data_IF_831033999166
#
_entry.id   IF_831033999166
#
_cell.length_a   1.000
_cell.length_b   1.000
_cell.length_c   1.000
_cell.angle_alpha   90.00
_cell.angle_beta   90.00
_cell.angle_gamma   90.00
#
_symmetry.space_group_name_H-M   'P 1'
#
loop_
_entity.id
_entity.type
_entity.pdbx_description
1 polymer ?
#
# COMPACT_ATOMS: atom_id res chain seq x y z
N UNK A 1 25.96 -0.86 -10.10
CA UNK A 1 26.36 -0.90 -8.43
C UNK A 1 26.06 0.18 -8.29
N UNK A 2 25.58 0.45 -6.88
CA UNK A 2 25.49 2.17 -6.16
C UNK A 2 25.78 2.46 -4.51
N UNK A 3 26.57 3.37 -4.66
CA UNK A 3 26.20 3.71 -3.77
C UNK A 3 26.42 5.12 -2.92
N UNK A 4 25.84 5.10 -1.74
CA UNK A 4 25.24 6.31 -1.14
C UNK A 4 26.27 6.63 0.39
N UNK A 5 25.99 7.81 0.45
CA UNK A 5 27.35 8.32 1.59
C UNK A 5 26.50 8.70 2.74
N UNK A 6 26.40 8.32 3.87
CA UNK A 6 25.86 8.95 4.75
C UNK A 6 26.81 9.83 6.03
N UNK A 7 26.64 11.25 6.21
CA UNK A 7 27.90 11.69 6.90
C UNK A 7 26.85 12.57 8.12
N UNK A 8 27.57 12.46 9.24
CA UNK A 8 26.65 14.06 10.20
C UNK A 8 28.02 14.06 10.78
N UNK A 9 27.44 16.03 11.28
CA UNK A 9 28.18 16.71 12.15
C UNK A 9 27.91 16.34 13.14
N UNK A 10 27.17 15.55 13.79
CA UNK A 10 26.83 15.25 14.98
C UNK A 10 28.14 14.20 15.64
N UNK A 11 28.69 14.49 16.17
CA UNK A 11 29.92 13.44 16.74
C UNK A 11 29.05 11.92 17.67
N UNK A 12 27.53 12.33 17.68
CA UNK A 12 27.27 11.43 18.89
C UNK A 12 26.59 10.46 18.14
N UNK A 13 26.34 10.51 16.83
CA UNK A 13 25.64 9.13 16.05
C UNK A 13 26.63 8.33 15.71
N UNK A 14 26.48 6.91 16.02
CA UNK A 14 27.02 6.07 15.23
C UNK A 14 26.39 5.74 13.76
N UNK A 15 27.30 6.21 12.93
CA UNK A 15 27.01 6.65 11.57
C UNK A 15 27.13 4.72 10.98
N UNK A 16 27.39 4.29 11.44
CA UNK A 16 27.50 2.49 11.14
C UNK A 16 26.30 1.95 11.59
N UNK A 17 25.58 2.03 12.74
CA UNK A 17 24.71 1.25 13.15
C UNK A 17 23.34 1.47 12.69
N UNK A 18 23.59 3.03 12.24
CA UNK A 18 22.29 3.65 11.39
C UNK A 18 22.45 3.38 10.37
N UNK A 19 23.52 2.87 9.88
CA UNK A 19 23.69 2.79 7.99
C UNK A 19 23.08 0.92 7.99
N UNK A 20 23.42 0.20 9.70
CA UNK A 20 22.58 -0.84 9.11
C UNK A 20 21.25 -1.21 9.66
N UNK A 21 20.71 -0.14 10.31
CA UNK A 21 19.46 0.03 10.66
C UNK A 21 18.64 0.09 9.20
N UNK A 22 19.61 0.87 8.41
CA UNK A 22 18.49 1.49 7.41
C UNK A 22 18.70 0.16 6.48
N UNK A 23 19.57 -0.31 6.27
CA UNK A 23 19.81 -1.86 5.48
C UNK A 23 19.13 -2.60 5.38
N UNK A 24 18.68 -3.25 7.09
CA UNK A 24 17.28 -3.88 7.54
C UNK A 24 16.29 -3.43 7.45
N UNK A 25 16.03 -2.07 7.28
CA UNK A 25 14.75 -1.65 7.44
C UNK A 25 14.63 -1.85 5.80
N UNK A 26 15.04 -1.87 5.05
CA UNK A 26 14.75 -1.97 3.48
C UNK A 26 14.77 -3.98 3.13
N UNK A 27 14.86 -4.39 4.44
CA UNK A 27 14.90 -5.80 3.90
C UNK A 27 16.04 -6.41 3.03
N UNK A 28 16.94 -5.57 2.79
CA UNK A 28 18.16 -6.32 1.46
C UNK A 28 19.71 -7.14 2.10
N UNK A 29 19.29 -8.16 1.78
CA UNK A 29 20.46 -9.53 1.78
C UNK A 29 21.50 -8.74 2.08
N UNK A 30 22.43 -9.36 3.08
CA UNK A 30 23.88 -8.82 3.48
C UNK A 30 24.21 -8.99 2.92
N UNK A 31 24.68 -10.15 1.97
CA UNK A 31 25.96 -10.09 1.44
C UNK A 31 25.66 -9.04 -0.39
N UNK A 32 24.25 -8.43 -0.47
CA UNK A 32 24.47 -7.73 -1.36
C UNK A 32 24.38 -6.41 -1.21
N UNK A 33 24.82 -6.03 0.15
CA UNK A 33 25.03 -4.67 0.86
C UNK A 33 26.53 -4.72 1.42
N UNK A 34 27.45 -3.79 1.14
CA UNK A 34 28.61 -3.06 1.92
C UNK A 34 28.01 -2.12 2.75
N UNK A 35 29.35 -2.29 3.75
CA UNK A 35 28.98 -0.74 4.62
C UNK A 35 30.50 -0.34 5.07
N UNK A 36 31.12 0.67 4.95
CA UNK A 36 32.28 1.08 5.58
C UNK A 36 32.39 2.31 5.36
N UNK A 37 33.36 2.08 6.60
CA UNK A 37 34.03 3.58 7.15
C UNK A 37 34.65 4.36 6.43
N UNK A 38 34.44 5.81 5.87
CA UNK A 38 35.42 6.58 4.51
C UNK A 38 36.53 6.92 4.87
N UNK A 39 37.29 6.48 5.60
CA UNK A 39 38.82 7.04 6.35
C UNK A 39 39.20 8.57 5.72
N UNK A 40 38.89 9.14 4.48
CA UNK A 40 39.18 10.62 4.35
C UNK A 40 38.53 11.38 4.89
N UNK A 41 36.97 11.13 5.28
CA UNK A 41 36.18 12.35 5.37
C UNK A 41 34.72 12.10 6.32
N UNK A 42 35.03 11.57 7.75
CA UNK A 42 34.08 11.16 8.48
C UNK A 42 33.00 10.39 8.14
N UNK A 43 32.96 10.03 6.73
CA UNK A 43 31.10 9.26 6.69
C UNK A 43 31.00 7.68 6.42
N UNK A 44 30.02 7.09 6.79
CA UNK A 44 30.14 5.97 6.10
C UNK A 44 29.06 5.97 4.92
N UNK A 45 30.14 4.98 3.96
CA UNK A 45 29.52 4.59 2.33
C UNK A 45 29.15 3.20 2.60
N UNK A 46 27.71 3.08 1.90
CA UNK A 46 26.74 2.12 1.78
C UNK A 46 26.93 1.71 0.10
N UNK A 47 27.34 0.50 -0.06
CA UNK A 47 27.28 -0.16 -1.38
C UNK A 47 26.58 -0.96 -1.75
N UNK A 48 25.60 -0.71 -2.62
CA UNK A 48 24.13 -2.05 -2.98
C UNK A 48 24.35 -2.25 -4.69
N UNK A 49 23.98 -3.60 -4.58
CA UNK A 49 23.50 -4.08 -6.22
C UNK A 49 22.78 -3.17 -6.65
N UNK A 50 22.58 -3.00 -8.52
CA UNK A 50 21.69 -2.15 -8.89
C UNK A 50 20.68 -2.94 -8.95
N UNK A 51 20.46 -4.45 -8.86
CA UNK A 51 19.52 -5.21 -8.62
C UNK A 51 18.63 -5.01 -7.72
N UNK A 52 19.18 -4.52 -6.55
CA UNK A 52 18.43 -4.60 -5.16
C UNK A 52 17.44 -2.52 -5.41
N UNK A 53 17.71 -1.59 -6.40
CA UNK A 53 17.72 -0.54 -6.30
C UNK A 53 16.54 -0.74 -7.75
N UNK A 54 16.72 -1.36 -8.85
CA UNK A 54 15.54 -1.86 -9.38
C UNK A 54 14.30 -1.91 -8.60
N UNK A 55 13.47 -0.91 -8.89
CA UNK A 55 12.13 -0.91 -8.72
C UNK A 55 11.53 -2.03 -9.40
N UNK A 56 11.35 -3.26 -8.50
CA UNK A 56 10.49 -4.22 -9.55
C UNK A 56 9.10 -3.93 -10.03
N UNK A 57 8.69 -3.75 -10.93
CA UNK A 57 6.87 -3.54 -11.67
C UNK A 57 6.66 -4.54 -10.79
N UNK A 58 5.64 -2.92 -9.68
CA UNK A 58 4.75 -3.96 -8.88
C UNK A 58 4.25 -4.99 -9.44
N UNK A 59 4.05 -6.01 -8.33
CA UNK A 59 3.33 -7.35 -8.86
C UNK A 59 1.90 -6.82 -9.17
N UNK A 60 1.15 -7.08 -9.93
CA UNK A 60 -0.31 -6.18 -9.94
C UNK A 60 -1.51 -7.49 -9.43
N UNK A 61 -0.42 -8.34 -9.16
CA UNK A 61 -1.69 -8.74 -7.57
C UNK A 61 -1.71 -8.01 -6.59
N UNK A 62 -0.88 -7.57 -6.19
CA UNK A 62 -1.24 -6.98 -4.97
C UNK A 62 -1.52 -5.39 -4.75
N UNK A 63 -1.39 -4.78 -5.96
CA UNK A 63 -1.46 -3.25 -6.32
C UNK A 63 -2.97 -2.78 -5.87
N UNK A 64 -3.32 -1.77 -4.72
CA UNK A 64 -4.66 -1.06 -4.92
C UNK A 64 -5.71 -0.85 -5.85
N UNK A 65 -6.51 -1.15 -6.29
CA UNK A 65 -7.70 -0.93 -7.33
C UNK A 65 -8.86 0.19 -6.75
N UNK A 66 -8.16 0.89 -7.23
CA UNK A 66 -9.17 2.38 -6.71
C UNK A 66 -9.92 3.11 -7.84
N UNK A 67 -9.72 2.46 -9.36
CA UNK A 67 -10.53 3.11 -10.51
C UNK A 67 -11.21 2.08 -11.14
N UNK A 68 -12.82 2.75 -11.77
CA UNK A 68 -13.55 1.30 -12.24
C UNK A 68 -12.26 0.85 -13.57
N UNK A 69 -11.62 1.46 -13.93
CA UNK A 69 -10.89 0.78 -15.17
C UNK A 69 -9.81 0.24 -14.59
N UNK A 70 -9.25 0.24 -13.59
CA UNK A 70 -8.09 -0.99 -12.77
C UNK A 70 -9.22 -1.96 -12.08
N UNK A 71 -10.51 -2.17 -11.86
CA UNK A 71 -11.61 -3.06 -11.23
C UNK A 71 -11.92 -4.20 -12.28
N UNK A 72 -12.07 -3.22 -13.81
CA UNK A 72 -12.17 -3.82 -15.32
C UNK A 72 -11.50 -4.86 -15.01
N UNK A 73 -10.19 -4.45 -15.25
CA UNK A 73 -8.63 -5.38 -15.75
C UNK A 73 -8.77 -6.11 -14.44
N UNK A 74 -9.12 -5.89 -13.37
CA UNK A 74 -8.71 -6.73 -12.07
C UNK A 74 -9.46 -8.13 -12.87
N UNK A 75 -10.93 -7.64 -12.78
CA UNK A 75 -11.95 -8.73 -13.06
C UNK A 75 -11.35 -9.43 -14.66
N UNK A 76 -11.33 -9.05 -15.60
CA UNK A 76 -10.42 -10.02 -16.61
C UNK A 76 -9.24 -11.03 -15.75
N UNK A 77 -8.04 -10.53 -15.57
CA UNK A 77 -7.42 -10.97 -14.50
C UNK A 77 -7.59 -12.01 -13.76
N UNK A 78 -8.88 -11.99 -13.05
CA UNK A 78 -9.67 -13.07 -12.32
C UNK A 78 -10.36 -14.21 -13.09
N UNK A 79 -11.10 -13.35 -13.54
CA UNK A 79 -11.93 -14.60 -14.53
C UNK A 79 -10.57 -15.85 -15.64
N UNK A 80 -9.68 -14.95 -16.38
CA UNK A 80 -8.44 -15.55 -16.81
C UNK A 80 -7.67 -16.93 -15.85
N UNK A 81 -7.13 -16.05 -14.70
CA UNK A 81 -6.43 -17.55 -13.65
C UNK A 81 -7.55 -18.37 -12.62
N UNK A 82 -9.07 -17.77 -12.16
CA UNK A 82 -10.05 -18.83 -11.70
C UNK A 82 -10.91 -19.92 -12.78
N UNK A 83 -10.62 -21.11 -12.76
CA UNK A 83 -11.74 -21.66 -13.70
C UNK A 83 -13.15 -21.95 -13.06
N UNK A 84 -13.23 -21.61 -12.02
CA UNK A 84 -14.64 -21.58 -11.45
C UNK A 84 -15.96 -20.35 -11.51
N UNK A 85 -15.13 -19.10 -12.62
CA UNK A 85 -15.95 -18.50 -12.94
C UNK A 85 -15.87 -18.47 -14.07
N UNK A 86 -16.00 -19.35 -14.73
CA UNK A 86 -16.30 -20.08 -16.01
C UNK A 86 -18.27 -19.40 -16.04
N UNK A 87 -19.07 -18.99 -16.73
CA UNK A 87 -20.34 -19.00 -16.53
C UNK A 87 -20.70 -18.02 -16.04
N UNK A 88 -19.96 -17.49 -14.91
CA UNK A 88 -20.39 -15.72 -14.35
C UNK A 88 -20.52 -14.69 -15.40
N UNK A 89 -21.38 -13.82 -15.01
CA UNK A 89 -21.50 -12.69 -15.72
C UNK A 89 -20.65 -11.44 -15.55
N UNK A 90 -19.82 -11.04 -16.46
CA UNK A 90 -18.87 -10.15 -16.42
C UNK A 90 -19.30 -8.54 -15.08
N UNK A 91 -20.52 -8.24 -15.67
CA UNK A 91 -21.18 -6.81 -14.91
C UNK A 91 -21.28 -7.92 -13.07
N UNK A 92 -21.68 -8.85 -12.95
CA UNK A 92 -22.10 -9.40 -11.63
C UNK A 92 -20.73 -9.47 -10.93
N UNK A 93 -19.38 -9.83 -11.15
CA UNK A 93 -18.41 -10.25 -11.22
C UNK A 93 -17.96 -9.25 -10.79
N UNK A 94 -17.87 -7.93 -11.66
CA UNK A 94 -17.36 -6.36 -11.32
C UNK A 94 -17.90 -5.81 -10.39
N UNK A 95 -19.01 -5.55 -9.93
CA UNK A 95 -19.82 -5.17 -9.11
C UNK A 95 -19.60 -5.52 -7.59
N UNK A 96 -19.31 -7.17 -7.27
CA UNK A 96 -19.51 -7.75 -6.02
C UNK A 96 -18.13 -7.59 -5.98
N UNK A 97 -16.69 -7.85 -7.03
CA UNK A 97 -15.16 -7.47 -6.52
C UNK A 97 -15.32 -6.41 -6.32
N UNK A 98 -15.85 -5.39 -7.17
CA UNK A 98 -15.30 -3.52 -6.62
C UNK A 98 -15.94 -3.37 -4.85
N UNK A 99 -16.60 -3.87 -4.07
CA UNK A 99 -16.68 -4.32 -3.22
C UNK A 99 -15.54 -4.46 -2.22
N UNK A 100 -15.12 -5.75 -2.64
CA UNK A 100 -14.10 -6.19 -1.98
C UNK A 100 -12.51 -5.28 -1.99
N UNK A 101 -12.23 -4.77 -3.65
CA UNK A 101 -11.16 -3.72 -3.76
C UNK A 101 -11.68 -2.33 -2.91
N UNK A 102 -12.76 -1.37 -2.75
CA UNK A 102 -12.89 -0.85 -1.55
C UNK A 102 -12.85 -1.32 -0.52
N UNK A 103 -13.15 -2.11 0.03
CA UNK A 103 -12.14 -2.64 1.83
C UNK A 103 -10.91 -2.65 1.28
N UNK A 104 -9.96 -2.68 0.73
CA UNK A 104 -8.31 -2.72 0.35
C UNK A 104 -7.61 -4.00 -0.16
N UNK A 105 -8.60 -4.72 -0.52
CA UNK A 105 -8.01 -6.34 -1.26
C UNK A 105 -7.55 -5.74 -2.10
N UNK A 106 -6.56 -7.21 -2.46
CA UNK A 106 -5.67 -6.97 -3.69
C UNK A 106 -6.46 -8.19 -4.56
N UNK A 107 -5.98 -8.36 -5.47
CA UNK A 107 -5.96 -9.88 -6.17
C UNK A 107 -6.13 -11.27 -5.88
N UNK A 108 -5.03 -10.59 -5.33
CA UNK A 108 -4.32 -11.88 -4.64
C UNK A 108 -5.77 -12.55 -3.67
N UNK A 109 -5.52 -11.47 -3.04
CA UNK A 109 -6.79 -11.69 -1.17
C UNK A 109 -7.78 -12.30 -2.83
N UNK A 110 -8.66 -11.94 -3.48
CA UNK A 110 -9.87 -12.63 -4.29
C UNK A 110 -9.68 -14.06 -4.65
N UNK A 111 -8.28 -13.93 -5.54
CA UNK A 111 -8.16 -15.49 -5.92
C UNK A 111 -8.08 -16.42 -4.59
N UNK A 112 -7.43 -15.88 -3.22
CA UNK A 112 -7.69 -16.83 -2.08
C UNK A 112 -9.10 -17.01 -1.80
N UNK A 113 -9.48 -15.76 -1.62
CA UNK A 113 -10.95 -16.36 -1.03
C UNK A 113 -11.65 -16.87 -2.12
N UNK A 114 -11.36 -16.90 -3.48
CA UNK A 114 -12.26 -17.94 -4.13
C UNK A 114 -11.89 -19.29 -3.84
N UNK A 115 -10.83 -19.77 -3.37
CA UNK A 115 -9.99 -20.97 -3.24
C UNK A 115 -10.03 -21.68 -1.57
N UNK A 116 -10.57 -20.55 -0.89
CA UNK A 116 -10.40 -21.03 0.63
C UNK A 116 -11.25 -20.04 0.88
N UNK A 117 -12.33 -20.63 2.38
CA UNK A 117 -12.58 -20.14 3.12
C UNK A 117 -12.14 -19.52 4.01
N UNK A 118 -12.85 -18.15 4.79
CA UNK A 118 -12.49 -17.69 6.01
C UNK A 118 -11.51 -18.35 7.25
N UNK A 119 -12.22 -19.81 7.04
CA UNK A 119 -11.43 -20.61 8.05
C UNK A 119 -10.08 -21.37 7.40
N UNK A 120 -9.36 -21.19 6.53
CA UNK A 120 -8.67 -22.05 5.52
C UNK A 120 -8.73 -22.84 4.82
N UNK A 121 -9.91 -23.40 5.01
CA UNK A 121 -10.25 -25.02 4.22
C UNK A 121 -10.64 -24.55 3.05
N UNK A 122 -10.20 -25.30 2.09
CA UNK A 122 -10.47 -25.53 0.76
C UNK A 122 -11.67 -25.34 0.36
N UNK A 123 -11.72 -24.86 -0.94
CA UNK A 123 -13.55 -25.05 -1.27
C UNK A 123 -13.39 -26.38 -2.21
N UNK A 124 -14.38 -27.03 -2.36
CA UNK A 124 -14.32 -27.91 -3.17
C UNK A 124 -14.04 -27.56 -5.12
N UNK A 125 -13.97 -28.34 -5.68
CA UNK A 125 -13.30 -27.99 -7.00
C UNK A 125 -13.81 -28.72 -7.78
N UNK A 126 -14.42 -28.47 -9.26
CA UNK A 126 -14.61 -29.38 -10.43
C UNK A 126 -15.93 -28.51 -10.97
N UNK A 127 -16.59 -28.76 -11.97
CA UNK A 127 -17.38 -28.58 -12.73
C UNK A 127 -18.88 -28.03 -12.14
N UNK A 128 -19.24 -28.74 -11.27
CA UNK A 128 -20.39 -28.90 -10.40
C UNK A 128 -20.13 -27.81 -9.51
N UNK A 129 -19.41 -26.60 -9.35
CA UNK A 129 -18.27 -25.49 -8.22
C UNK A 129 -18.12 -24.46 -9.23
N UNK A 130 -18.88 -24.42 -9.94
CA UNK A 130 -18.71 -22.79 -10.79
C UNK A 130 -20.14 -21.96 -10.90
N UNK A 131 -19.73 -20.67 -12.00
CA UNK A 131 -20.72 -19.70 -11.93
C UNK A 131 -21.17 -19.48 -10.80
N UNK A 132 -22.21 -18.19 -10.81
CA UNK A 132 -22.67 -17.24 -9.82
C UNK A 132 -22.72 -17.44 -8.57
N UNK A 133 -23.48 -19.11 -8.29
CA UNK A 133 -23.83 -19.21 -7.23
C UNK A 133 -22.87 -19.31 -6.33
N UNK A 134 -22.00 -19.96 -7.05
CA UNK A 134 -20.34 -20.64 -5.72
C UNK A 134 -19.92 -19.08 -6.15
N UNK A 135 -19.81 -18.25 -6.91
CA UNK A 135 -19.38 -17.08 -6.60
C UNK A 135 -19.69 -16.43 -5.32
N UNK A 136 -20.89 -16.38 -5.18
CA UNK A 136 -21.34 -15.49 -3.92
C UNK A 136 -21.70 -16.31 -3.13
N UNK A 137 -21.34 -17.36 -3.09
CA UNK A 137 -21.15 -18.29 -1.67
C UNK A 137 -20.06 -18.21 -1.31
N UNK A 138 -19.06 -18.12 -1.56
CA UNK A 138 -17.49 -18.39 -1.62
C UNK A 138 -17.72 -17.01 -0.84
N UNK A 139 -17.79 -15.28 -1.60
CA UNK A 139 -17.82 -14.28 -1.04
C UNK A 139 -18.30 -14.45 0.07
N UNK A 140 -19.14 -14.99 -0.10
CA UNK A 140 -20.40 -14.77 1.36
C UNK A 140 -19.53 -15.11 3.18
N UNK A 141 -18.83 -16.03 2.33
CA UNK A 141 -18.07 -16.74 3.82
C UNK A 141 -17.03 -15.61 4.47
N UNK A 142 -16.87 -14.80 3.42
CA UNK A 142 -15.97 -13.17 3.73
C UNK A 142 -16.94 -12.08 4.31
N UNK A 143 -17.87 -12.37 4.34
CA UNK A 143 -18.42 -11.57 5.22
C UNK A 143 -19.10 -11.53 5.93
N UNK A 144 -19.74 -11.01 7.09
CA UNK A 144 -19.98 -10.74 8.70
C UNK A 144 -21.59 -10.71 7.92
N UNK A 145 -22.71 -10.95 8.81
CA UNK A 145 -23.78 -11.12 9.03
C UNK A 145 -24.31 -9.39 8.64
N UNK A 146 -23.34 -8.43 9.17
CA UNK A 146 -24.11 -7.40 8.96
C UNK A 146 -23.79 -6.71 7.69
N UNK A 147 -22.98 -7.83 6.64
CA UNK A 147 -22.61 -7.40 5.31
C UNK A 147 -21.22 -6.56 4.78
N UNK A 148 -20.45 -6.50 5.97
CA UNK A 148 -18.79 -5.70 6.47
C UNK A 148 -18.05 -6.93 5.48
N UNK A 149 -17.26 -6.39 4.78
CA UNK A 149 -16.37 -7.43 4.49
C UNK A 149 -14.90 -7.76 5.47
N UNK A 150 -15.13 -8.60 6.09
CA UNK A 150 -13.76 -9.82 6.57
C UNK A 150 -12.55 -8.72 6.33
N UNK A 151 -11.16 -8.48 7.14
CA UNK A 151 -9.95 -8.34 6.32
C UNK A 151 -9.76 -9.82 5.97
N UNK A 152 -8.74 -9.64 4.71
CA UNK A 152 -8.10 -10.86 4.18
C UNK A 152 -6.89 -10.88 5.14
N UNK A 153 -6.32 -12.41 4.43
CA UNK A 153 -5.15 -13.23 5.28
C UNK A 153 -3.82 -12.11 4.92
N UNK A 154 -3.85 -11.78 4.02
CA UNK A 154 -2.67 -10.71 3.56
C UNK A 154 -2.67 -9.16 4.84
N UNK A 155 -3.94 -8.94 4.90
CA UNK A 155 -4.04 -7.64 5.74
C UNK A 155 -3.92 -7.48 6.82
N UNK A 156 -4.39 -9.22 7.36
CA UNK A 156 -4.27 -9.63 8.98
C UNK A 156 -2.63 -9.81 9.35
N UNK A 157 -1.80 -10.12 8.08
CA UNK A 157 -0.08 -10.17 8.05
C UNK A 157 0.48 -8.87 7.79
N UNK A 158 -0.02 -8.29 7.45
CA UNK A 158 0.72 -6.33 7.38
C UNK A 158 0.29 -6.22 8.37
N UNK A 159 -0.60 -6.18 9.36
CA UNK A 159 -1.35 -5.51 10.77
C UNK A 159 -0.67 -6.41 11.80
N UNK A 160 -0.30 -7.48 11.77
CA UNK A 160 0.56 -8.00 12.70
C UNK A 160 2.18 -7.19 12.63
N UNK A 161 2.87 -7.58 11.94
CA UNK A 161 3.74 -6.60 11.21
C UNK A 161 3.86 -5.60 11.69
N UNK A 162 2.92 -4.56 11.39
CA UNK A 162 3.00 -3.20 11.66
C UNK A 162 3.15 -2.79 13.16
N UNK A 163 1.98 -3.79 13.81
CA UNK A 163 2.12 -4.06 15.54
C UNK A 163 3.50 -4.39 16.26
N UNK A 164 4.24 -5.74 15.36
CA UNK A 164 5.43 -5.91 15.70
C UNK A 164 6.09 -4.77 15.49
N UNK A 165 6.73 -3.57 14.58
CA UNK A 165 7.62 -2.73 14.07
C UNK A 165 7.19 -1.82 15.20
N UNK A 166 5.62 -0.99 15.78
CA UNK A 166 5.73 -0.23 16.29
C UNK A 166 6.01 -0.24 17.71
N UNK A 167 6.28 -1.63 18.29
CA UNK A 167 6.46 -1.95 19.98
C UNK A 167 5.44 -1.58 20.88
N UNK A 168 4.51 -1.39 20.06
CA UNK A 168 2.93 -1.61 20.53
C UNK A 168 2.60 -2.76 21.04
N UNK A 169 2.25 -3.15 22.68
CA UNK A 169 1.58 -4.43 22.96
C UNK A 169 0.95 -5.20 21.68
N UNK A 170 0.95 -6.38 21.79
CA UNK A 170 0.16 -7.01 21.03
C UNK A 170 -1.75 -6.97 21.48
N UNK A 171 -1.73 -6.25 22.33
CA UNK A 171 -3.18 -5.99 23.39
C UNK A 171 -3.85 -5.10 23.06
N UNK A 172 -2.92 -3.85 21.75
CA UNK A 172 -3.68 -3.11 21.49
C UNK A 172 -5.17 -3.43 20.47
N UNK A 173 -6.13 -3.06 21.16
CA UNK A 173 -7.36 -3.35 20.28
C UNK A 173 -8.21 -4.68 20.08
N UNK A 174 -7.28 -5.49 20.74
CA UNK A 174 -8.50 -6.82 21.41
C UNK A 174 -9.41 -6.55 22.34
N UNK A 175 -10.68 -7.03 22.28
CA UNK A 175 -11.92 -7.43 23.60
C UNK A 175 -11.11 -7.95 24.59
N UNK A 176 -10.34 -7.27 25.34
CA UNK A 176 -9.89 -7.98 26.91
C UNK A 176 -11.21 -8.62 27.77
N UNK A 177 -11.37 -9.70 27.67
CA UNK A 177 -12.28 -10.42 28.23
C UNK A 177 -12.26 -10.28 29.85
N UNK A 178 -12.73 -9.12 29.77
CA UNK A 178 -13.39 -8.42 31.33
C UNK A 178 -15.29 -7.81 31.01
N UNK A 179 -15.98 -8.47 32.36
CA UNK A 179 -17.01 -8.46 31.88
C UNK A 179 -17.48 -6.73 32.12
N UNK A 180 -17.50 -5.83 30.96
CA UNK A 180 -17.90 -4.76 31.04
C UNK A 180 -19.02 -4.58 32.04
N UNK A 181 -18.54 -3.51 32.85
CA UNK A 181 -19.57 -2.79 33.67
C UNK A 181 -19.20 -1.48 32.37
N UNK A 182 -21.22 -1.58 31.83
CA UNK A 182 -21.77 -0.45 31.18
C UNK A 182 -21.82 0.69 31.75
N UNK A 183 -20.28 1.69 31.52
CA UNK A 183 -19.77 2.98 31.92
C UNK A 183 -20.42 3.72 30.37
N UNK A 184 -21.52 4.63 30.30
CA UNK A 184 -22.43 5.11 29.44
C UNK A 184 -21.13 6.40 29.01
N UNK A 185 -20.73 6.27 27.84
CA UNK A 185 -20.10 7.76 27.74
C UNK A 185 -20.74 9.43 28.07
N UNK A 186 -19.87 9.95 28.96
CA UNK A 186 -21.07 11.02 29.41
C UNK A 186 -20.87 11.91 28.12
N UNK A 187 -22.21 12.89 27.87
CA UNK A 187 -22.15 13.60 26.40
C UNK A 187 -21.10 15.08 26.13
N UNK A 188 -20.58 15.11 27.30
CA UNK A 188 -19.29 15.69 27.56
C UNK A 188 -18.02 15.30 26.45
N UNK A 189 -17.94 14.31 26.86
CA UNK A 189 -16.39 13.47 26.37
C UNK A 189 -16.80 13.12 24.65
N UNK A 190 -18.06 12.80 24.62
CA UNK A 190 -18.32 12.76 22.93
C UNK A 190 -18.46 14.20 22.10
N UNK A 191 -18.37 15.19 22.97
CA UNK A 191 -18.67 16.64 22.21
C UNK A 191 -17.04 16.88 21.94
N UNK A 192 -16.22 16.57 23.01
CA UNK A 192 -14.63 16.69 23.22
C UNK A 192 -13.61 15.97 21.98
N UNK A 193 -14.57 15.22 21.87
CA UNK A 193 -13.71 13.99 20.81
C UNK A 193 -14.64 14.30 18.98
N UNK A 194 -15.53 14.84 19.24
CA UNK A 194 -16.26 15.56 17.62
C UNK A 194 -15.00 16.72 17.47
N UNK A 195 -15.05 17.83 18.73
CA UNK A 195 -14.33 19.00 18.17
C UNK A 195 -12.51 18.42 17.95
N UNK A 196 -11.95 17.47 18.37
CA UNK A 196 -10.89 17.05 17.94
C UNK A 196 -10.70 16.19 16.94
N UNK A 197 -11.40 15.96 16.10
CA UNK A 197 -11.84 15.05 15.19
C UNK A 197 -11.50 16.52 13.64
N UNK A 198 -12.85 17.37 14.44
CA UNK A 198 -13.10 18.65 13.34
C UNK A 198 -11.27 19.46 13.45
N UNK A 199 -10.42 19.43 14.58
CA UNK A 199 -9.26 20.14 14.47
C UNK A 199 -8.05 19.84 13.37
N UNK A 200 -8.11 18.13 13.55
CA UNK A 200 -7.80 16.91 13.04
C UNK A 200 -7.97 17.52 11.45
N UNK A 201 -8.93 17.33 10.76
CA UNK A 201 -9.46 17.64 9.56
C UNK A 201 -9.31 19.19 9.15
N UNK A 202 -9.40 20.18 9.25
CA UNK A 202 -8.99 21.72 9.23
C UNK A 202 -7.23 21.57 9.14
N UNK A 203 -6.27 20.93 9.98
CA UNK A 203 -4.75 20.92 10.12
C UNK A 203 -4.28 19.99 9.01
N UNK A 204 -5.04 18.91 8.22
CA UNK A 204 -4.44 18.29 7.12
C UNK A 204 -5.05 18.53 5.75
N UNK A 205 -6.09 20.17 5.69
CA UNK A 205 -6.55 20.74 4.61
C UNK A 205 -5.53 21.69 3.80
N UNK A 206 -5.08 21.90 5.53
CA UNK A 206 -3.49 23.15 5.10
C UNK A 206 -2.44 22.82 3.99
N UNK A 207 -2.13 21.72 5.13
CA UNK A 207 -0.93 20.76 4.75
C UNK A 207 -0.66 19.91 2.63
N UNK A 208 -2.07 19.43 2.53
CA UNK A 208 -2.04 19.49 0.99
C UNK A 208 -2.30 20.58 0.37
N UNK A 209 -2.78 21.49 0.50
CA UNK A 209 -3.25 22.87 -0.38
C UNK A 209 -1.56 23.65 -0.48
N UNK A 210 -0.98 23.61 0.85
CA UNK A 210 0.54 23.99 0.32
C UNK A 210 2.03 23.14 -0.68
N UNK A 211 1.28 21.38 -0.52
CA UNK A 211 1.72 20.43 -1.10
C UNK A 211 1.52 20.52 -2.58
N UNK A 212 0.40 21.29 -2.83
CA UNK A 212 -0.26 21.45 -4.28
C UNK A 212 0.56 22.68 -4.55
N UNK A 213 0.58 23.46 -3.97
CA UNK A 213 1.01 25.18 -4.59
C UNK A 213 2.37 25.17 -5.24
N UNK A 214 3.07 24.23 -4.38
CA UNK A 214 4.84 23.41 -4.51
C UNK A 214 4.82 23.14 -5.70
N UNK A 215 3.82 22.14 -5.74
CA UNK A 215 4.07 21.06 -7.38
C UNK A 215 3.66 22.14 -8.57
N UNK A 216 2.67 23.10 -8.50
CA UNK A 216 1.98 24.01 -9.64
C UNK A 216 3.09 24.89 -10.20
N UNK A 217 3.82 24.94 -9.17
CA UNK A 217 4.96 25.89 -9.65
C UNK A 217 6.32 25.45 -9.92
N UNK A 218 6.63 23.97 -9.67
CA UNK A 218 7.51 23.50 -10.02
C UNK A 218 6.99 23.22 -11.65
N UNK A 219 6.25 22.58 -11.70
CA UNK A 219 5.66 22.00 -13.09
C UNK A 219 5.80 23.21 -14.33
N UNK A 220 5.38 24.34 -13.99
CA UNK A 220 5.65 25.67 -14.84
C UNK A 220 6.46 26.44 -15.53
N UNK A 221 8.14 26.07 -14.96
CA UNK A 221 9.66 26.29 -15.33
C UNK A 221 10.02 25.59 -15.76
N UNK A 222 9.32 23.98 -16.33
CA UNK A 222 10.46 23.10 -16.62
C UNK A 222 9.18 22.52 -18.24
N UNK A 223 8.11 23.36 -18.78
CA UNK A 223 7.81 23.71 -19.92
C UNK A 223 8.26 25.45 -20.57
N UNK A 224 9.92 25.89 -21.07
CA UNK A 224 10.05 26.33 -22.25
C UNK A 224 11.25 26.03 -22.76
N UNK A 225 10.54 25.47 -24.05
CA UNK A 225 11.69 25.40 -25.20
C UNK A 225 12.29 26.61 -25.52
N UNK A 226 13.21 27.03 -25.86
CA UNK A 226 13.74 28.07 -26.42
C UNK A 226 14.28 28.10 -27.73
N UNK A 227 13.33 29.25 -28.73
CA UNK A 227 12.88 29.17 -29.76
C UNK A 227 14.07 29.10 -30.26
N UNK A 228 14.61 28.38 -31.49
CA UNK A 228 15.56 28.26 -32.61
C UNK A 228 15.06 29.62 -33.23
N UNK A 229 16.16 30.04 -33.06
CA UNK A 229 16.04 31.74 -33.89
C UNK A 229 17.08 31.03 -35.36
N UNK A 230 16.48 31.46 -36.77
CA UNK A 230 16.78 30.83 -38.02
C UNK A 230 17.79 32.33 -38.09
N UNK A 231 19.07 32.34 -38.59
CA UNK A 231 19.28 33.30 -39.56
C UNK A 231 18.64 33.28 -41.13
N UNK A 232 17.89 34.70 -41.41
CA UNK A 232 17.91 35.20 -43.13
C UNK A 232 18.76 35.41 -43.16
N UNK A 233 19.23 34.93 -44.75
CA UNK A 233 20.16 35.55 -45.37
C UNK A 233 19.17 36.68 -46.58
N UNK A 234 19.90 37.16 -46.78
CA UNK A 234 19.44 38.68 -48.20
C UNK A 234 19.72 39.91 -47.57
N UNK A 235 19.83 40.53 -48.49
CA UNK A 235 20.85 41.09 -49.52
C UNK A 235 21.26 42.72 -49.28
N UNK A 236 22.43 42.68 -49.80
CA UNK A 236 22.46 44.23 -50.11
C UNK A 236 24.28 44.45 -50.74
N UNK A 237 24.72 44.28 -51.91
CA UNK A 237 25.62 44.60 -52.41
C UNK A 237 26.06 43.91 -54.18
#
# INVERSE_FOLDING_TARGET
MAEFRITSDDDGIDLRRLAAALVESQGWPRDQVSIWENRGSGGVVVTVDDALLATGEPDPLTLPRHTRSDVHRACELLRHRDPSLRGVDFPGLRDEAARFFAAGWSIADLLHALSHRHDGAPWPRGEGYQGIEWLEHRLRSWKTPTGDIRPSVSQEAAQLRIVGRAGLPEDIGMPGEQPAARRTATPEAARAAADDARRLMRAGTRTTSDALGHRERTAAHINRPKGTQAPGGDDWG
#
